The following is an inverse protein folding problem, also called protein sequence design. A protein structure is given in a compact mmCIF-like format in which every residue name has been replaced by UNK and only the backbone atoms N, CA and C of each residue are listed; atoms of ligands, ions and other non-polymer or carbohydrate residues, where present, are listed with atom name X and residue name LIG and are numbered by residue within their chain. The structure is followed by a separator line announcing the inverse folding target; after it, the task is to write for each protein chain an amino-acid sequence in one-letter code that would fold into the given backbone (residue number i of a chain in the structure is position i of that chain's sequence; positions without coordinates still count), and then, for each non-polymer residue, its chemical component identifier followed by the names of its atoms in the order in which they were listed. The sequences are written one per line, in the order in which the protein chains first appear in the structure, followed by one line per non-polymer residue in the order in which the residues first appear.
data_IF_887294374247
#
_entry.id   IF_887294374247
#
_cell.length_a   1.000
_cell.length_b   1.000
_cell.length_c   1.000
_cell.angle_alpha   90.00
_cell.angle_beta   90.00
_cell.angle_gamma   90.00
#
_symmetry.space_group_name_H-M   'P 1'
#
loop_
_entity.id
_entity.type
_entity.pdbx_description
1 polymer ?
#
# COMPACT_ATOMS: atom_id res chain seq x y z
N UNK A 1 17.28 40.55 -6.38
CA UNK A 1 17.84 39.84 -5.33
C UNK A 1 19.07 39.56 -5.94
N UNK A 2 20.36 39.96 -5.49
CA UNK A 2 21.97 39.15 -6.69
C UNK A 2 22.30 38.37 -5.76
N UNK A 3 22.80 36.90 -6.21
CA UNK A 3 23.30 36.19 -5.24
C UNK A 3 25.18 36.02 -5.67
N UNK A 4 25.37 36.93 -4.82
CA UNK A 4 27.34 36.79 -5.50
C UNK A 4 27.75 35.81 -5.55
N UNK A 5 27.46 34.88 -4.45
CA UNK A 5 27.89 33.49 -4.28
C UNK A 5 28.22 32.47 -4.83
N UNK A 6 26.79 32.73 -6.15
CA UNK A 6 27.25 31.65 -7.56
C UNK A 6 27.97 31.57 -8.32
N UNK A 7 28.80 33.18 -8.19
CA UNK A 7 30.22 33.08 -9.60
C UNK A 7 30.80 32.47 -8.84
N UNK A 8 30.95 31.73 -7.81
CA UNK A 8 32.09 30.29 -7.86
C UNK A 8 31.36 29.17 -7.75
N UNK A 9 30.36 28.84 -8.46
CA UNK A 9 30.06 27.57 -8.80
C UNK A 9 30.54 27.06 -9.96
N UNK A 10 31.35 26.12 -10.28
CA UNK A 10 31.71 25.78 -11.56
C UNK A 10 31.07 24.35 -11.73
N UNK A 11 30.97 23.89 -12.81
CA UNK A 11 30.00 22.66 -13.29
C UNK A 11 30.47 22.14 -14.63
N UNK A 12 31.02 21.23 -14.45
CA UNK A 12 31.79 20.55 -15.59
C UNK A 12 30.61 20.46 -17.06
N UNK A 13 31.13 21.27 -18.20
CA UNK A 13 30.06 21.04 -19.08
C UNK A 13 29.89 19.33 -20.07
N UNK A 14 30.83 19.12 -19.96
CA UNK A 14 30.59 18.27 -20.51
C UNK A 14 30.51 16.77 -19.38
N UNK A 15 29.79 15.57 -19.74
CA UNK A 15 29.23 14.55 -18.89
C UNK A 15 30.15 13.33 -18.81
N UNK A 16 30.79 13.32 -20.49
CA UNK A 16 31.70 12.08 -20.58
C UNK A 16 33.01 12.09 -20.63
N UNK A 17 34.01 13.19 -20.30
CA UNK A 17 35.07 13.36 -20.82
C UNK A 17 35.73 12.00 -19.40
N UNK A 18 35.31 12.56 -18.45
CA UNK A 18 35.71 11.24 -17.30
C UNK A 18 35.23 9.64 -17.28
N UNK A 19 34.74 9.21 -18.45
CA UNK A 19 34.08 8.00 -18.47
C UNK A 19 35.22 7.47 -19.29
N UNK A 20 35.91 6.04 -18.86
CA UNK A 20 36.54 4.96 -19.92
C UNK A 20 35.50 4.64 -20.84
N UNK A 21 36.16 4.10 -22.06
CA UNK A 21 35.23 3.96 -23.05
C UNK A 21 33.82 2.00 -22.89
N UNK A 22 35.23 1.48 -21.68
CA UNK A 22 34.52 0.52 -21.74
C UNK A 22 33.67 0.38 -20.27
N UNK A 23 32.84 1.80 -19.37
CA UNK A 23 32.25 2.17 -18.66
C UNK A 23 30.87 1.44 -18.40
N UNK A 24 30.54 0.32 -17.43
CA UNK A 24 29.32 0.21 -16.85
C UNK A 24 28.27 1.50 -16.21
N UNK A 25 27.42 1.35 -17.30
CA UNK A 25 26.59 3.22 -17.07
C UNK A 25 25.28 2.42 -16.19
N UNK A 26 24.60 3.32 -15.70
CA UNK A 26 23.49 3.60 -14.58
C UNK A 26 22.75 4.74 -14.64
N UNK A 27 21.43 4.71 -14.69
CA UNK A 27 20.58 6.10 -15.21
C UNK A 27 19.88 5.88 -13.76
N UNK A 28 19.96 7.31 -12.56
CA UNK A 28 19.66 6.92 -10.96
C UNK A 28 18.57 8.19 -11.24
N UNK A 29 17.42 7.85 -10.74
CA UNK A 29 16.22 9.09 -10.73
C UNK A 29 15.91 9.17 -9.35
N UNK A 30 16.06 10.55 -8.71
CA UNK A 30 15.63 10.50 -7.34
C UNK A 30 14.30 11.49 -7.30
N UNK A 31 13.76 11.32 -6.17
CA UNK A 31 12.26 11.93 -6.11
C UNK A 31 11.95 12.25 -4.74
N UNK A 32 11.75 13.38 -4.74
CA UNK A 32 11.15 13.96 -3.32
C UNK A 32 10.38 15.03 -3.35
N UNK A 33 9.59 15.78 -2.11
CA UNK A 33 8.32 16.20 -2.20
C UNK A 33 8.87 17.29 -0.75
N UNK A 34 8.26 18.34 -0.48
CA UNK A 34 8.19 19.11 0.52
C UNK A 34 6.55 19.85 0.29
N UNK A 35 6.09 20.05 1.87
CA UNK A 35 4.97 20.87 1.40
C UNK A 35 5.09 22.78 0.69
N UNK A 36 6.59 22.96 0.34
CA UNK A 36 6.78 24.26 -0.26
C UNK A 36 6.87 23.59 -1.96
N UNK A 37 7.16 22.47 -2.41
CA UNK A 37 7.50 22.47 -3.63
C UNK A 37 8.42 20.68 -4.07
N UNK A 38 7.76 19.87 -5.13
CA UNK A 38 8.41 18.75 -5.36
C UNK A 38 9.23 18.36 -6.74
N UNK A 39 9.87 17.92 -6.56
CA UNK A 39 11.45 17.73 -7.07
C UNK A 39 11.82 16.67 -7.44
N UNK A 40 12.89 15.94 -8.82
CA UNK A 40 13.23 15.12 -9.24
C UNK A 40 14.60 15.90 -9.54
N UNK A 41 15.88 14.57 -9.65
CA UNK A 41 16.72 14.87 -10.05
C UNK A 41 17.39 13.62 -10.59
N UNK A 42 18.12 13.65 -11.94
CA UNK A 42 18.90 12.52 -12.26
C UNK A 42 19.86 12.41 -12.41
N UNK A 43 20.82 11.24 -12.48
CA UNK A 43 22.13 11.22 -12.28
C UNK A 43 22.86 10.22 -13.08
N UNK A 44 23.82 10.57 -13.98
CA UNK A 44 24.61 8.82 -14.66
C UNK A 44 25.40 8.76 -13.94
N UNK A 45 25.56 7.47 -13.49
CA UNK A 45 26.74 7.04 -13.14
C UNK A 45 27.10 5.93 -14.00
N UNK A 46 28.93 6.26 -13.91
CA UNK A 46 29.90 5.46 -14.53
C UNK A 46 30.80 4.70 -14.28
N UNK A 47 30.65 3.40 -14.35
CA UNK A 47 31.82 2.51 -13.03
C UNK A 47 32.21 1.36 -14.45
N UNK A 48 34.36 2.33 -14.41
CA UNK A 48 35.16 1.07 -14.63
C UNK A 48 35.72 0.65 -13.63
N UNK A 49 36.60 -0.35 -14.14
CA UNK A 49 38.02 -1.25 -13.23
C UNK A 49 38.62 -0.42 -12.19
N UNK A 50 38.44 0.81 -12.11
CA UNK A 50 39.66 1.59 -11.19
C UNK A 50 39.08 2.82 -10.97
N UNK A 51 37.67 3.43 -11.38
CA UNK A 51 36.53 4.44 -10.78
C UNK A 51 35.55 4.15 -11.02
N UNK A 52 34.85 4.87 -10.45
CA UNK A 52 33.12 5.22 -10.31
C UNK A 52 33.09 6.70 -10.15
N UNK A 53 32.15 7.38 -10.76
CA UNK A 53 31.74 8.91 -11.18
C UNK A 53 30.46 8.84 -11.47
N UNK A 54 29.91 9.48 -10.65
CA UNK A 54 28.48 10.21 -10.96
C UNK A 54 28.25 11.66 -11.33
N UNK A 55 27.44 11.45 -12.20
CA UNK A 55 27.23 13.35 -12.56
C UNK A 55 25.44 13.82 -12.88
N UNK A 56 25.14 14.84 -12.11
CA UNK A 56 23.63 14.74 -12.32
C UNK A 56 23.84 15.56 -13.95
N UNK A 57 22.64 15.22 -14.45
CA UNK A 57 22.26 15.36 -16.06
C UNK A 57 21.23 16.11 -15.66
N UNK A 58 20.41 16.06 -15.17
CA UNK A 58 19.35 16.80 -15.46
C UNK A 58 18.47 17.10 -13.90
N UNK A 59 17.79 18.54 -13.46
CA UNK A 59 17.07 18.31 -12.26
C UNK A 59 15.36 19.51 -12.52
N UNK A 60 14.95 18.75 -11.93
CA UNK A 60 13.42 19.38 -12.43
C UNK A 60 12.50 19.99 -10.80
N UNK A 61 12.35 20.83 -10.72
CA UNK A 61 11.20 20.98 -9.01
C UNK A 61 9.79 21.81 -9.49
N UNK A 62 9.39 21.63 -8.85
CA UNK A 62 7.49 22.60 -9.06
C UNK A 62 7.03 23.00 -7.30
N UNK A 63 7.05 24.16 -7.60
CA UNK A 63 6.18 24.96 -6.65
C UNK A 63 4.92 24.03 -6.17
N UNK A 64 4.58 23.50 -4.76
CA UNK A 64 3.02 22.75 -4.29
C UNK A 64 2.32 23.74 -4.98
N UNK A 65 1.20 23.00 -5.51
CA UNK A 65 -0.15 23.51 -5.94
C UNK A 65 -0.54 24.53 -4.39
N UNK A 66 -1.56 25.69 -4.54
CA UNK A 66 -2.23 26.47 -4.15
C UNK A 66 -3.03 25.46 -3.06
N UNK A 67 -3.64 25.04 -3.39
CA UNK A 67 -4.58 23.51 -2.63
C UNK A 67 -4.19 23.00 -2.23
N UNK A 68 -4.17 22.77 -1.00
CA UNK A 68 -3.75 21.55 0.22
C UNK A 68 -3.57 20.35 -0.41
N UNK A 69 -2.83 19.61 -0.73
CA UNK A 69 -2.58 18.18 -0.84
C UNK A 69 -1.58 17.98 0.19
N UNK A 70 -2.18 16.62 0.13
CA UNK A 70 -1.15 15.81 1.53
C UNK A 70 0.25 15.64 0.91
N UNK A 71 1.03 15.22 1.72
CA UNK A 71 2.31 15.26 1.82
C UNK A 71 3.04 13.82 0.74
N UNK A 72 1.77 13.07 1.07
CA UNK A 72 2.04 11.51 0.42
C UNK A 72 1.54 11.92 -1.11
N UNK A 73 0.63 12.60 -1.38
CA UNK A 73 0.01 12.90 -2.86
C UNK A 73 1.71 13.83 -3.18
N UNK A 74 1.84 14.63 -2.63
CA UNK A 74 2.98 15.42 -3.26
C UNK A 74 4.59 14.46 -3.58
N UNK A 75 4.56 13.71 -2.82
CA UNK A 75 5.58 12.59 -2.88
C UNK A 75 5.54 11.88 -4.19
N UNK A 76 4.46 11.02 -4.45
CA UNK A 76 3.25 10.74 -5.69
C UNK A 76 3.78 12.05 -7.05
N UNK A 77 3.43 13.10 -7.02
CA UNK A 77 3.49 14.12 -7.82
C UNK A 77 5.04 14.31 -7.95
N UNK A 78 6.34 14.28 -7.07
CA UNK A 78 7.43 13.92 -7.70
C UNK A 78 8.02 12.75 -8.13
N UNK A 79 7.31 11.88 -8.17
CA UNK A 79 7.53 10.49 -8.93
C UNK A 79 7.02 10.68 -9.92
N UNK A 80 6.09 11.15 -10.15
CA UNK A 80 5.09 11.71 -11.43
C UNK A 80 5.72 12.33 -12.46
N UNK A 81 6.48 13.16 -11.95
CA UNK A 81 7.39 14.09 -12.78
C UNK A 81 8.76 13.32 -12.86
N UNK A 82 9.13 12.90 -12.08
CA UNK A 82 10.54 11.65 -12.42
C UNK A 82 10.25 11.18 -13.45
N UNK A 83 8.99 10.57 -13.83
CA UNK A 83 9.37 9.37 -14.45
C UNK A 83 9.56 9.80 -15.51
N UNK A 84 8.19 11.25 -15.93
CA UNK A 84 8.18 12.15 -17.47
C UNK A 84 9.52 12.54 -17.79
N UNK A 85 10.62 12.86 -16.56
CA UNK A 85 11.85 13.51 -17.05
C UNK A 85 12.51 12.83 -17.92
N UNK A 86 12.97 11.31 -16.92
CA UNK A 86 13.83 10.23 -17.23
C UNK A 86 13.32 9.75 -18.86
N UNK A 87 12.38 9.78 -18.80
CA UNK A 87 11.65 9.01 -20.37
C UNK A 87 12.05 10.33 -21.31
N UNK A 88 11.92 11.41 -21.56
CA UNK A 88 12.34 13.09 -21.70
C UNK A 88 13.92 12.72 -22.27
N UNK A 89 14.52 12.62 -20.94
CA UNK A 89 16.46 12.40 -21.02
C UNK A 89 16.70 11.38 -21.68
N UNK A 90 16.20 10.50 -21.12
CA UNK A 90 16.66 8.92 -21.63
C UNK A 90 16.78 9.28 -23.25
N UNK A 91 15.68 9.32 -23.97
CA UNK A 91 14.77 9.36 -25.60
C UNK A 91 15.30 10.82 -26.04
N UNK A 92 16.13 11.99 -25.73
CA UNK A 92 16.95 12.60 -26.20
C UNK A 92 18.62 12.31 -25.93
N UNK A 93 18.91 11.93 -25.01
CA UNK A 93 20.44 11.69 -24.68
C UNK A 93 20.64 9.65 -25.58
N UNK A 94 19.73 9.35 -26.49
CA UNK A 94 19.99 8.11 -26.59
C UNK A 94 20.37 6.74 -25.77
N UNK A 95 19.93 6.88 -24.57
CA UNK A 95 20.16 5.95 -23.47
C UNK A 95 19.20 4.92 -23.00
N UNK A 96 18.83 4.64 -24.25
CA UNK A 96 17.52 3.31 -23.97
C UNK A 96 18.05 2.31 -23.34
N UNK A 97 19.10 1.45 -23.78
CA UNK A 97 19.21 0.66 -23.83
C UNK A 97 20.41 0.75 -21.94
N UNK A 98 20.01 1.81 -21.04
CA UNK A 98 20.77 1.69 -20.00
C UNK A 98 19.99 1.19 -18.90
N UNK A 99 20.57 0.51 -17.76
CA UNK A 99 20.20 0.26 -16.80
C UNK A 99 19.42 1.56 -16.16
N UNK A 100 18.17 1.26 -15.75
CA UNK A 100 17.56 2.86 -14.65
C UNK A 100 17.13 2.03 -13.37
N UNK A 101 17.21 3.06 -12.24
CA UNK A 101 16.70 2.89 -10.99
C UNK A 101 15.97 4.20 -10.83
N UNK A 102 14.97 4.04 -9.78
CA UNK A 102 13.75 5.30 -9.28
C UNK A 102 14.22 5.36 -7.94
N UNK A 103 14.65 6.55 -7.16
CA UNK A 103 14.32 6.32 -5.62
C UNK A 103 13.29 7.37 -5.24
N UNK A 104 13.06 7.54 -3.94
CA UNK A 104 12.32 8.08 -3.36
C UNK A 104 12.17 7.55 -2.02
N UNK A 105 12.13 8.51 -0.76
CA UNK A 105 12.05 8.07 0.76
C UNK A 105 10.62 7.97 0.66
N UNK A 106 9.84 8.19 0.29
CA UNK A 106 8.37 8.39 0.04
C UNK A 106 7.84 6.54 0.30
N UNK A 107 7.72 5.87 1.33
CA UNK A 107 7.40 4.50 1.57
C UNK A 107 5.53 4.17 1.12
N UNK A 108 4.98 5.44 1.40
CA UNK A 108 3.81 4.98 0.44
C UNK A 108 3.12 5.66 -0.63
N UNK A 109 4.06 6.11 -1.36
CA UNK A 109 4.31 6.45 -3.15
C UNK A 109 4.94 5.32 -3.49
N UNK A 110 5.79 4.45 -2.69
CA UNK A 110 6.21 3.60 -3.51
C UNK A 110 5.45 2.48 -3.43
N UNK A 111 4.67 2.68 -2.43
CA UNK A 111 3.70 1.45 -2.21
C UNK A 111 2.63 1.50 -3.00
N UNK A 112 2.10 2.59 -2.99
CA UNK A 112 1.61 2.79 -4.58
C UNK A 112 1.09 2.66 -5.79
N UNK A 113 2.86 2.67 -6.11
CA UNK A 113 3.41 2.52 -7.45
C UNK A 113 3.52 0.90 -7.55
N UNK A 114 3.90 0.16 -6.85
CA UNK A 114 3.89 -1.04 -6.90
C UNK A 114 2.80 -1.85 -6.59
N UNK A 115 2.05 -1.56 -6.30
CA UNK A 115 0.86 -2.39 -5.99
C UNK A 115 -0.64 -1.62 -7.13
N UNK A 116 -1.15 -2.56 -7.71
CA UNK A 116 -2.15 -2.23 -8.61
C UNK A 116 -3.54 -2.56 -8.12
N UNK A 117 -3.72 -1.98 -7.27
CA UNK A 117 -5.24 -1.77 -5.78
C UNK A 117 -6.15 -0.63 -6.96
N UNK A 118 -7.18 -0.68 -6.16
CA UNK A 118 -8.55 0.53 -6.34
C UNK A 118 -8.29 2.04 -5.51
N UNK A 119 -6.88 2.19 -6.04
CA UNK A 119 -6.69 3.71 -5.66
C UNK A 119 -7.93 4.59 -6.08
N UNK A 120 -8.26 6.29 -5.48
CA UNK A 120 -8.61 7.56 -5.30
C UNK A 120 -8.21 8.01 -6.49
N UNK A 121 -9.28 8.75 -7.08
CA UNK A 121 -8.98 8.90 -8.62
C UNK A 121 -7.56 9.47 -8.59
N UNK A 122 -7.05 10.41 -8.10
CA UNK A 122 -6.05 10.93 -7.59
C UNK A 122 -4.84 9.97 -7.75
N UNK A 123 -4.74 9.14 -6.63
CA UNK A 123 -3.57 8.36 -7.13
C UNK A 123 -3.18 7.67 -7.90
N UNK A 124 -4.25 6.94 -8.27
CA UNK A 124 -4.96 5.98 -9.71
C UNK A 124 -4.32 6.30 -10.70
N UNK A 125 -5.04 7.92 -11.43
CA UNK A 125 -4.55 8.24 -12.49
C UNK A 125 -2.40 8.75 -12.38
N UNK A 126 -2.02 8.85 -11.53
CA UNK A 126 -0.54 9.23 -11.33
C UNK A 126 0.37 7.77 -11.26
N UNK A 127 -0.45 6.81 -10.67
CA UNK A 127 0.50 5.52 -10.68
C UNK A 127 0.06 4.77 -11.98
N UNK A 128 -1.25 5.18 -12.66
CA UNK A 128 -1.30 4.58 -14.05
C UNK A 128 -0.07 5.52 -15.11
N UNK A 129 -0.01 6.40 -14.91
CA UNK A 129 1.23 6.88 -15.70
C UNK A 129 2.47 7.02 -15.23
N UNK A 130 3.01 6.72 -13.89
CA UNK A 130 4.30 5.96 -13.67
C UNK A 130 4.25 4.95 -14.22
N UNK A 131 3.58 3.87 -14.12
CA UNK A 131 3.36 2.36 -14.54
C UNK A 131 3.38 1.98 -15.95
N UNK A 132 3.07 3.38 -16.70
CA UNK A 132 3.03 3.50 -18.22
C UNK A 132 4.46 3.99 -18.57
N UNK A 133 5.35 4.72 -17.82
CA UNK A 133 6.39 5.14 -18.73
C UNK A 133 7.39 4.60 -17.47
N UNK A 134 7.42 3.97 -16.79
CA UNK A 134 8.39 2.96 -15.86
C UNK A 134 7.96 1.51 -15.16
N UNK A 135 8.72 0.46 -15.05
CA UNK A 135 8.77 -0.45 -14.12
C UNK A 135 8.59 -0.47 -13.03
N UNK A 136 7.16 -0.97 -12.33
CA UNK A 136 7.34 -0.86 -10.76
C UNK A 136 8.41 -1.29 -9.76
N UNK A 137 9.13 -2.30 -10.74
CA UNK A 137 10.23 -3.26 -9.94
C UNK A 137 11.76 -2.16 -9.97
N UNK A 138 11.87 -1.16 -10.54
CA UNK A 138 12.73 -0.51 -10.82
C UNK A 138 12.68 1.05 -9.53
N UNK A 139 11.69 0.76 -9.32
CA UNK A 139 11.63 1.69 -7.78
C UNK A 139 12.09 1.20 -6.33
N UNK A 140 12.81 2.03 -5.80
CA UNK A 140 13.62 1.32 -4.80
C UNK A 140 13.32 2.70 -3.31
N UNK A 141 13.60 2.16 -2.35
CA UNK A 141 13.02 2.89 -1.10
C UNK A 141 14.36 3.45 -0.41
N UNK A 142 14.83 4.78 -0.52
CA UNK A 142 16.15 4.99 0.30
C UNK A 142 15.76 6.12 1.37
N UNK A 143 16.78 6.22 2.65
CA UNK A 143 16.37 7.41 3.30
C UNK A 143 16.27 8.89 2.61
N UNK A 144 15.43 9.65 3.70
CA UNK A 144 15.45 10.89 2.93
C UNK A 144 16.75 11.49 3.53
N UNK A 145 17.92 11.30 4.45
CA UNK A 145 19.09 11.66 4.87
C UNK A 145 19.66 11.73 3.66
N UNK A 146 19.57 10.81 2.91
CA UNK A 146 20.52 10.05 1.66
C UNK A 146 19.81 10.54 0.61
N UNK A 147 18.79 11.19 0.09
CA UNK A 147 18.53 11.47 -1.00
C UNK A 147 18.29 12.61 -1.20
N UNK A 148 18.98 13.10 -2.98
CA UNK A 148 19.93 14.46 -3.51
C UNK A 148 18.71 14.81 -3.69
N UNK A 149 17.60 14.26 -3.93
CA UNK A 149 16.13 15.32 -4.55
C UNK A 149 15.80 16.62 -3.08
N UNK A 150 15.98 16.37 -1.87
CA UNK A 150 15.60 17.17 -0.88
C UNK A 150 16.41 18.53 -1.24
N UNK A 151 17.15 18.73 -1.77
CA UNK A 151 17.93 20.14 -1.95
C UNK A 151 16.80 20.97 -3.06
N UNK A 152 16.94 20.54 -4.20
CA UNK A 152 15.40 21.22 -4.89
C UNK A 152 14.48 20.84 -4.55
N UNK A 153 13.92 20.23 -3.80
CA UNK A 153 12.37 20.24 -2.81
C UNK A 153 11.84 21.42 -1.96
N UNK A 154 13.13 21.46 -1.07
CA UNK A 154 13.13 22.32 0.49
C UNK A 154 13.87 23.70 -0.22
N UNK A 155 14.90 23.55 -0.56
CA UNK A 155 15.63 24.74 -1.30
C UNK A 155 17.15 25.02 -0.79
N UNK A 156 17.82 25.37 -0.90
CA UNK A 156 19.42 25.99 -0.26
C UNK A 156 19.45 27.54 -0.41
N UNK A 157 20.50 27.49 0.34
CA UNK A 157 21.21 28.73 0.34
C UNK A 157 22.43 29.13 -0.60
N UNK A 158 22.85 30.09 -1.19
CA UNK A 158 23.63 29.86 -2.23
C UNK A 158 25.22 29.76 -1.58
N UNK A 159 25.51 29.60 -0.37
CA UNK A 159 26.80 29.19 0.37
C UNK A 159 26.85 27.80 0.45
N UNK A 160 25.97 27.17 0.41
CA UNK A 160 25.24 25.67 0.93
C UNK A 160 25.54 24.74 -0.70
N UNK A 161 25.13 25.44 -1.64
CA UNK A 161 24.68 25.12 -2.99
C UNK A 161 26.04 24.95 -3.37
N UNK A 162 26.86 26.05 -3.39
CA UNK A 162 28.51 25.88 -3.69
C UNK A 162 29.40 25.11 -3.02
N UNK A 163 29.17 24.65 -2.08
CA UNK A 163 29.47 23.57 -0.80
C UNK A 163 29.44 22.12 -1.34
N UNK A 164 28.31 22.07 -1.99
CA UNK A 164 27.86 20.49 -1.33
C UNK A 164 27.99 19.49 -2.82
N UNK A 165 28.61 20.02 -3.61
CA UNK A 165 28.85 18.98 -4.32
C UNK A 165 27.84 17.84 -5.30
N UNK A 166 26.75 18.90 -5.31
CA UNK A 166 25.81 17.78 -5.19
C UNK A 166 25.32 17.61 -6.98
N UNK A 167 26.21 18.47 -8.02
CA UNK A 167 26.10 18.04 -9.13
C UNK A 167 26.97 16.22 -9.18
N UNK A 168 27.70 16.01 -7.97
CA UNK A 168 28.67 14.49 -8.34
C UNK A 168 27.69 13.26 -8.08
N UNK A 169 26.40 13.70 -7.17
CA UNK A 169 25.84 12.73 -6.71
C UNK A 169 26.10 12.33 -5.26
N UNK A 170 25.06 11.56 -4.85
CA UNK A 170 25.53 10.96 -3.76
C UNK A 170 26.60 9.94 -3.24
N UNK A 171 27.25 10.41 -2.10
CA UNK A 171 29.12 9.58 -2.83
C UNK A 171 28.62 7.76 -1.95
N UNK A 172 27.40 7.66 -1.77
CA UNK A 172 27.25 5.91 -1.44
C UNK A 172 26.85 5.29 -3.41
N UNK A 173 26.47 6.43 -3.77
CA UNK A 173 26.11 5.97 -5.25
C UNK A 173 27.47 5.31 -6.08
N UNK A 174 28.64 5.82 -5.55
CA UNK A 174 29.46 5.51 -5.72
C UNK A 174 30.29 4.05 -5.81
N UNK A 175 29.72 3.62 -4.68
CA UNK A 175 30.28 2.09 -3.96
C UNK A 175 29.21 1.06 -4.64
N UNK A 176 29.49 -0.24 -4.93
CA UNK A 176 29.11 -1.35 -5.59
C UNK A 176 27.84 -1.00 -5.09
N UNK A 177 26.83 -1.97 -6.29
CA UNK A 177 25.36 -2.10 -5.95
C UNK A 177 25.06 -2.66 -4.87
N UNK A 178 25.57 -4.00 -3.69
CA UNK A 178 25.70 -4.26 -2.84
C UNK A 178 25.77 -3.32 -1.70
N UNK A 179 26.18 -2.70 -1.69
CA UNK A 179 26.36 -1.66 -0.97
C UNK A 179 25.56 -0.29 -0.54
N UNK A 180 24.24 -0.26 -1.47
CA UNK A 180 23.53 0.85 -2.16
C UNK A 180 22.75 0.59 -0.48
N UNK A 181 21.87 1.87 -0.01
CA UNK A 181 21.55 1.94 0.81
C UNK A 181 19.82 1.68 0.76
N UNK A 182 19.37 0.71 0.34
CA UNK A 182 18.03 0.40 -0.18
C UNK A 182 17.30 -0.11 1.45
N UNK A 183 16.34 0.23 1.88
CA UNK A 183 15.69 -0.50 2.54
C UNK A 183 14.36 -1.15 2.24
N UNK A 184 13.70 -1.89 3.11
CA UNK A 184 12.46 -2.14 3.69
C UNK A 184 11.30 -1.19 3.18
N UNK A 185 10.23 -1.21 2.52
CA UNK A 185 9.05 -0.72 2.40
C UNK A 185 8.01 -0.95 3.36
N UNK A 186 7.74 -0.09 4.47
CA UNK A 186 6.42 -0.46 5.38
C UNK A 186 5.73 0.85 5.25
N UNK A 187 4.57 0.74 4.05
CA UNK A 187 3.40 2.45 4.51
C UNK A 187 3.28 2.18 5.80
N UNK A 188 2.55 3.68 5.68
CA UNK A 188 1.51 3.82 6.71
C UNK A 188 -0.04 3.42 6.23
N UNK A 189 -0.37 2.62 6.92
CA UNK A 189 -1.34 1.26 6.51
C UNK A 189 -2.61 3.10 6.31
N UNK A 190 -2.63 3.69 6.93
CA UNK A 190 -3.74 4.41 7.27
C UNK A 190 -3.98 5.61 6.15
N UNK A 191 -2.42 6.06 5.69
CA UNK A 191 -2.49 6.94 4.44
C UNK A 191 -3.26 6.30 3.35
N UNK A 192 -2.45 4.93 3.36
CA UNK A 192 -2.70 4.12 2.07
C UNK A 192 -4.19 3.90 2.24
N UNK A 193 -4.96 3.16 3.25
CA UNK A 193 -6.25 2.67 3.47
C UNK A 193 -6.88 4.06 3.12
N UNK A 194 -6.83 5.59 3.13
CA UNK A 194 -7.35 6.63 3.16
C UNK A 194 -7.94 6.85 1.37
N UNK A 195 -6.74 6.49 0.73
CA UNK A 195 -6.73 6.44 -0.74
C UNK A 195 -6.91 5.61 -1.32
N UNK A 196 -7.20 4.04 -0.74
CA UNK A 196 -8.47 3.07 -1.37
C UNK A 196 -9.88 3.77 -1.45
N UNK A 197 -10.80 3.60 -2.66
CA UNK A 197 -11.48 3.66 -3.54
C UNK A 197 -12.06 2.84 -2.51
N UNK A 198 -13.26 3.56 -1.74
CA UNK A 198 -14.20 2.73 -0.56
C UNK A 198 -15.23 2.24 -2.26
N UNK A 199 -14.69 0.93 -1.83
CA UNK A 199 -16.10 -0.05 -3.32
C UNK A 199 -17.44 0.22 -2.58
N UNK A 200 -18.00 1.53 -2.98
CA UNK A 200 -19.51 1.56 -2.84
C UNK A 200 -19.96 0.68 -3.87
N UNK A 201 -20.13 -0.38 -2.36
CA UNK A 201 -20.97 -1.34 -3.66
C UNK A 201 -22.21 -1.08 -3.16
N UNK A 202 -22.87 -0.59 -4.30
CA UNK A 202 -24.15 0.23 -4.15
C UNK A 202 -24.89 -1.10 -3.75
N UNK A 203 -25.16 -1.23 -2.46
CA UNK A 203 -26.21 -1.83 -1.74
C UNK A 203 -27.15 -0.92 -1.80
N UNK A 204 -27.82 -0.47 -3.02
CA UNK A 204 -29.13 0.26 -2.48
C UNK A 204 -29.50 -0.09 -1.51
N UNK A 205 -30.38 1.08 -0.85
CA UNK A 205 -30.50 1.36 0.59
C UNK A 205 -32.06 0.52 0.73
N UNK A 206 -31.77 -0.57 0.61
CA UNK A 206 -32.41 -1.70 2.02
C UNK A 206 -31.84 -0.56 3.22
N UNK A 207 -32.21 -0.10 4.22
CA UNK A 207 -32.34 -0.39 5.12
C UNK A 207 -31.78 -1.66 5.90
N UNK A 208 -30.90 -2.12 6.60
CA UNK A 208 -30.04 -3.28 7.46
C UNK A 208 -31.33 -3.78 7.78
N UNK A 209 -32.26 -4.33 6.88
CA UNK A 209 -33.46 -5.13 7.63
C UNK A 209 -32.84 -6.08 7.42
N UNK A 210 -32.49 -6.92 8.78
CA UNK A 210 -32.37 -8.57 9.16
C UNK A 210 -32.77 -9.46 8.24
N UNK A 211 -32.01 -10.39 7.17
CA UNK A 211 -32.04 -10.78 6.77
C UNK A 211 -33.37 -11.60 7.09
N UNK A 212 -34.61 -11.60 6.37
CA UNK A 212 -36.27 -11.53 7.07
C UNK A 212 -36.52 -13.29 7.30
N UNK A 213 -34.72 -14.43 7.44
CA UNK A 213 -35.20 -15.54 7.58
C UNK A 213 -34.38 -15.48 9.58
N UNK A 214 -33.82 -14.46 9.30
CA UNK A 214 -32.65 -14.74 11.11
C UNK A 214 -33.62 -14.76 12.06
N UNK A 215 -34.73 -14.05 11.74
CA UNK A 215 -36.07 -13.72 12.84
C UNK A 215 -36.79 -15.27 13.28
N UNK A 216 -37.10 -15.96 11.58
CA UNK A 216 -37.86 -17.09 11.41
C UNK A 216 -37.27 -18.03 11.84
N UNK A 217 -36.28 -18.27 12.09
CA UNK A 217 -35.33 -19.64 11.93
C UNK A 217 -34.94 -20.14 13.33
N UNK A 218 -35.41 -20.99 13.97
CA UNK A 218 -34.81 -21.21 15.66
C UNK A 218 -33.34 -21.97 16.23
N UNK A 219 -32.82 -22.02 14.88
CA UNK A 219 -31.53 -23.11 14.93
C UNK A 219 -30.30 -22.33 14.54
N UNK A 220 -29.32 -22.48 15.22
CA UNK A 220 -28.12 -21.67 14.13
C UNK A 220 -27.25 -22.86 13.08
N UNK A 221 -27.60 -23.98 13.79
CA UNK A 221 -26.92 -24.67 12.48
C UNK A 221 -28.15 -24.76 11.14
N UNK A 222 -29.98 -24.94 11.52
CA UNK A 222 -30.18 -24.65 10.41
C UNK A 222 -30.41 -23.39 9.21
N UNK A 223 -30.25 -21.95 10.56
CA UNK A 223 -29.75 -20.62 9.28
C UNK A 223 -28.49 -20.97 8.67
N UNK A 224 -27.74 -21.49 8.94
CA UNK A 224 -26.02 -21.82 8.76
C UNK A 224 -26.49 -22.91 6.81
N UNK A 225 -27.09 -23.46 7.49
CA UNK A 225 -27.23 -24.42 5.84
C UNK A 225 -28.50 -23.63 5.06
N UNK A 226 -28.91 -22.98 5.77
CA UNK A 226 -30.39 -22.39 4.99
C UNK A 226 -29.72 -21.26 3.83
N UNK A 227 -28.52 -20.37 4.68
CA UNK A 227 -27.60 -19.62 3.96
C UNK A 227 -26.60 -20.36 3.52
N UNK A 228 -26.22 -21.58 3.74
CA UNK A 228 -24.97 -22.53 2.78
C UNK A 228 -26.17 -22.64 0.95
N UNK A 229 -26.79 -22.83 1.03
CA UNK A 229 -28.34 -23.47 -0.18
C UNK A 229 -28.44 -21.89 -0.64
N UNK A 230 -28.87 -21.14 -0.10
CA UNK A 230 -29.10 -19.87 -0.95
C UNK A 230 -27.14 -19.41 -1.69
N UNK A 231 -26.51 -19.55 -0.87
CA UNK A 231 -24.89 -19.78 -1.45
C UNK A 231 -24.74 -20.17 -2.64
N UNK A 232 -25.01 -21.84 -2.26
CA UNK A 232 -25.20 -22.59 -3.66
C UNK A 232 -25.69 -22.65 -5.21
N UNK A 233 -26.96 -22.11 -4.34
CA UNK A 233 -27.84 -21.66 -5.66
C UNK A 233 -27.65 -20.88 -6.23
N UNK A 234 -27.03 -19.15 -5.74
CA UNK A 234 -26.14 -18.23 -6.76
C UNK A 234 -25.15 -18.47 -7.03
N UNK A 235 -24.35 -19.53 -6.60
CA UNK A 235 -23.39 -19.46 -7.24
C UNK A 235 -23.43 -20.61 -8.56
N UNK A 236 -24.25 -21.53 -8.57
CA UNK A 236 -24.76 -22.28 -9.70
C UNK A 236 -25.77 -21.83 -10.85
N UNK A 237 -26.66 -20.57 -9.99
CA UNK A 237 -27.44 -19.95 -10.85
C UNK A 237 -26.40 -19.00 -12.51
N UNK A 238 -24.86 -19.00 -11.59
CA UNK A 238 -24.15 -18.47 -12.46
C UNK A 238 -23.47 -19.26 -13.40
N UNK A 239 -22.67 -20.25 -13.58
CA UNK A 239 -22.29 -21.72 -13.79
C UNK A 239 -23.05 -22.21 -14.83
N UNK A 240 -22.28 -23.06 -15.50
CA UNK A 240 -22.48 -23.50 -17.06
C UNK A 240 -23.58 -25.33 -16.49
N UNK A 241 -24.41 -26.44 -16.72
CA UNK A 241 -24.73 -26.81 -16.01
C UNK A 241 -24.15 -27.66 -15.83
N UNK A 242 -22.90 -28.33 -16.55
CA UNK A 242 -22.00 -29.31 -16.33
C UNK A 242 -20.78 -29.07 -15.07
N UNK A 243 -20.67 -27.88 -14.67
CA UNK A 243 -20.04 -27.98 -13.23
C UNK A 243 -20.70 -27.12 -12.33
N UNK A 244 -22.28 -27.34 -12.05
CA UNK A 244 -22.99 -26.90 -10.75
C UNK A 244 -23.09 -28.13 -9.73
N UNK A 245 -22.58 -27.70 -8.66
CA UNK A 245 -22.36 -28.58 -7.21
C UNK A 245 -23.84 -28.80 -6.93
N UNK A 246 -23.85 -30.27 -6.84
CA UNK A 246 -25.13 -31.02 -6.37
C UNK A 246 -24.79 -31.99 -5.02
N UNK A 247 -25.95 -32.52 -4.54
CA UNK A 247 -25.53 -33.23 -3.39
C UNK A 247 -26.01 -32.94 -2.20
N UNK A 248 -24.94 -33.14 -1.03
CA UNK A 248 -25.20 -32.46 0.50
C UNK A 248 -24.20 -31.36 0.28
N UNK A 249 -24.46 -30.12 1.01
CA UNK A 249 -23.32 -29.30 1.31
C UNK A 249 -21.75 -30.38 2.27
N UNK A 250 -20.95 -29.26 1.61
CA UNK A 250 -19.73 -29.53 2.18
C UNK A 250 -18.90 -29.07 2.95
N UNK A 251 -18.29 -29.09 3.40
CA UNK A 251 -17.35 -28.08 4.66
C UNK A 251 -17.08 -26.66 4.87
N UNK A 252 -16.56 -26.68 3.18
CA UNK A 252 -16.60 -24.67 2.94
C UNK A 252 -17.73 -24.28 2.84
N UNK A 253 -19.08 -24.91 2.06
CA UNK A 253 -20.15 -23.80 2.04
C UNK A 253 -20.58 -23.45 3.44
N UNK A 254 -20.77 -24.66 4.57
CA UNK A 254 -21.15 -24.63 6.11
C UNK A 254 -20.07 -23.58 6.48
N UNK A 255 -18.94 -23.72 6.06
CA UNK A 255 -18.07 -22.36 6.58
C UNK A 255 -18.01 -21.20 6.34
N UNK A 256 -18.20 -21.25 5.00
CA UNK A 256 -18.73 -19.72 3.97
C UNK A 256 -19.90 -18.96 4.32
N UNK A 257 -21.22 -19.71 5.11
CA UNK A 257 -22.25 -19.51 5.18
C UNK A 257 -22.49 -19.51 6.82
N UNK A 258 -21.63 -19.99 8.14
CA UNK A 258 -21.12 -18.85 8.75
C UNK A 258 -20.97 -18.31 9.02
N UNK A 259 -19.47 -17.59 8.73
CA UNK A 259 -18.46 -16.87 8.52
C UNK A 259 -19.52 -15.14 8.72
N UNK A 260 -20.33 -15.87 7.09
CA UNK A 260 -21.52 -14.47 6.84
C UNK A 260 -22.39 -14.34 7.73
N UNK A 261 -22.93 -15.15 8.32
CA UNK A 261 -23.92 -15.03 9.38
C UNK A 261 -23.36 -13.79 10.64
N UNK A 262 -22.56 -14.56 11.01
CA UNK A 262 -21.07 -13.93 11.67
C UNK A 262 -20.77 -12.36 11.47
N UNK A 263 -20.52 -12.11 10.09
CA UNK A 263 -20.26 -11.30 9.64
C UNK A 263 -21.27 -9.88 9.86
N UNK A 264 -22.47 -10.13 9.52
CA UNK A 264 -23.86 -9.45 9.39
C UNK A 264 -24.37 -9.40 11.00
N UNK A 265 -23.74 -10.10 11.92
CA UNK A 265 -24.52 -9.93 13.13
C UNK A 265 -23.12 -8.48 13.50
N UNK A 266 -22.01 -8.70 13.31
CA UNK A 266 -21.48 -7.85 13.37
C UNK A 266 -20.97 -6.32 12.89
N UNK A 267 -22.09 -6.39 11.56
CA UNK A 267 -22.03 -5.06 11.11
C UNK A 267 -23.28 -4.32 11.58
N UNK A 268 -24.26 -5.00 12.36
CA UNK A 268 -25.48 -4.37 12.96
C UNK A 268 -24.75 -4.04 14.31
N UNK A 269 -23.76 -4.82 14.88
CA UNK A 269 -24.26 -4.20 16.07
C UNK A 269 -22.77 -3.43 16.72
N UNK A 270 -21.74 -3.33 15.68
CA UNK A 270 -20.06 -2.73 16.08
C UNK A 270 -19.86 -1.72 14.79
N UNK A 271 -21.12 -1.18 13.79
CA UNK A 271 -20.80 -0.69 12.98
C UNK A 271 -20.35 1.11 12.76
N UNK A 272 -20.05 1.11 14.42
CA UNK A 272 -19.76 2.54 14.61
C UNK A 272 -18.34 2.83 15.15
N UNK A 273 -18.16 3.59 15.35
CA UNK A 273 -17.10 4.00 16.30
C UNK A 273 -16.92 4.15 17.93
N UNK A 274 -17.92 2.98 18.19
CA UNK A 274 -17.91 2.85 19.26
C UNK A 274 -16.57 2.21 19.77
N UNK A 275 -15.88 2.92 21.01
CA UNK A 275 -14.55 2.47 21.51
C UNK A 275 -14.96 1.29 22.28
N UNK A 276 -15.27 0.04 21.58
CA UNK A 276 -14.67 -1.08 22.60
C UNK A 276 -13.49 -1.21 23.22
N UNK A 277 -13.66 -1.23 24.59
CA UNK A 277 -12.69 -1.30 25.60
C UNK A 277 -11.43 -2.34 25.64
N UNK A 278 -11.91 -3.21 24.17
CA UNK A 278 -11.12 -4.61 23.39
C UNK A 278 -10.00 -3.96 22.77
N UNK A 279 -8.88 -4.77 22.83
CA UNK A 279 -8.10 -4.48 21.54
C UNK A 279 -8.49 -5.38 20.70
N UNK A 280 -9.24 -5.25 19.62
CA UNK A 280 -9.88 -5.37 18.05
C UNK A 280 -9.02 -5.46 16.75
N UNK A 281 -9.07 -6.64 16.09
CA UNK A 281 -8.54 -6.26 14.53
C UNK A 281 -9.83 -7.34 13.60
N UNK A 282 -9.33 -6.61 12.55
CA UNK A 282 -10.13 -7.52 11.37
C UNK A 282 -9.00 -8.78 11.05
N UNK A 283 -9.86 -9.68 10.50
CA UNK A 283 -9.22 -11.04 10.29
C UNK A 283 -9.08 -10.97 8.34
N UNK A 284 -8.66 -11.65 7.85
CA UNK A 284 -8.61 -12.28 6.61
C UNK A 284 -9.95 -12.64 5.68
N UNK A 285 -10.75 -12.55 6.37
CA UNK A 285 -12.31 -13.31 6.20
C UNK A 285 -13.38 -12.21 6.73
N UNK A 286 -12.34 -10.65 7.24
CA UNK A 286 -12.80 -9.32 7.47
C UNK A 286 -14.27 -9.80 8.75
N UNK A 287 -14.11 -10.83 9.55
CA UNK A 287 -14.56 -10.76 10.52
C UNK A 287 -13.99 -9.99 12.36
N UNK A 288 -14.03 -9.09 12.85
CA UNK A 288 -13.84 -9.03 13.74
C UNK A 288 -13.37 -9.37 15.52
N UNK A 289 -12.05 -9.57 15.48
CA UNK A 289 -11.71 -10.72 16.67
C UNK A 289 -11.15 -9.86 17.47
N UNK A 290 -10.28 -10.49 18.69
CA UNK A 290 -10.46 -9.93 20.10
C UNK A 290 -8.80 -10.46 20.56
N UNK A 291 -8.07 -9.39 20.37
CA UNK A 291 -6.84 -9.46 21.03
C UNK A 291 -6.26 -9.59 22.55
N UNK A 292 -6.24 -10.56 23.36
CA UNK A 292 -5.64 -10.96 24.44
C UNK A 292 -4.70 -11.29 24.84
N UNK A 293 -4.22 -11.51 26.13
CA UNK A 293 -2.62 -12.31 26.77
C UNK A 293 -2.63 -13.37 26.40
N UNK A 294 -3.57 -14.33 25.98
CA UNK A 294 -3.63 -15.83 25.46
C UNK A 294 -3.09 -15.38 24.02
N UNK A 295 -3.68 -14.48 23.31
CA UNK A 295 -2.78 -14.44 22.11
C UNK A 295 -1.31 -14.82 21.61
N UNK A 296 -0.59 -14.46 22.84
CA UNK A 296 0.85 -15.12 23.00
C UNK A 296 1.26 -16.51 23.05
N UNK A 297 0.27 -17.04 23.19
CA UNK A 297 -0.05 -18.75 23.55
C UNK A 297 0.49 -19.12 22.15
N UNK A 298 1.36 -20.47 22.36
CA UNK A 298 1.59 -21.38 20.92
C UNK A 298 0.19 -22.18 20.69
N UNK A 299 -0.52 -21.81 19.81
CA UNK A 299 -1.88 -22.54 19.60
C UNK A 299 -2.71 -22.23 18.67
N UNK A 300 -4.13 -22.58 18.14
CA UNK A 300 -5.16 -22.78 17.33
C UNK A 300 -5.58 -21.07 17.09
N UNK A 301 -5.18 -20.64 15.98
CA UNK A 301 -5.62 -19.04 15.83
C UNK A 301 -6.99 -18.79 16.20
N UNK A 302 -8.03 -19.66 15.98
CA UNK A 302 -8.93 -19.21 16.54
C UNK A 302 -9.97 -19.13 18.03
N UNK A 303 -8.60 -19.90 18.60
CA UNK A 303 -8.67 -19.87 20.20
C UNK A 303 -7.99 -18.64 20.93
N UNK A 304 -6.33 -18.66 19.92
CA UNK A 304 -5.91 -17.22 20.49
C UNK A 304 -6.64 -15.89 19.91
N UNK A 305 -7.37 -15.86 18.92
CA UNK A 305 -8.09 -14.56 18.76
C UNK A 305 -9.40 -14.83 18.23
N UNK A 306 -10.35 -15.10 19.15
CA UNK A 306 -11.80 -15.15 19.20
C UNK A 306 -12.64 -13.62 18.46
N UNK A 307 -13.42 -14.55 17.70
CA UNK A 307 -14.17 -14.04 17.27
C UNK A 307 -15.19 -13.12 18.08
N UNK A 308 -15.65 -11.69 17.92
CA UNK A 308 -16.05 -10.53 18.98
C UNK A 308 -17.68 -10.85 18.20
N UNK A 309 -18.21 -11.05 19.25
CA UNK A 309 -19.84 -11.44 19.52
C UNK A 309 -20.55 -10.77 20.25
N UNK A 310 -21.40 -10.00 19.92
CA UNK A 310 -22.34 -8.88 20.93
C UNK A 310 -23.02 -10.04 21.55
N UNK A 311 -23.51 -9.80 22.54
CA UNK A 311 -24.17 -10.16 24.02
C UNK A 311 -25.64 -10.37 23.80
N UNK A 312 -26.15 -9.51 23.32
CA UNK A 312 -27.66 -9.23 23.33
C UNK A 312 -28.19 -9.57 21.92
N UNK A 313 -27.36 -10.03 20.69
CA UNK A 313 -28.16 -10.25 19.80
C UNK A 313 -28.53 -11.79 19.90
N UNK A 314 -29.91 -11.95 19.09
CA UNK A 314 -30.52 -12.74 18.68
C UNK A 314 -30.08 -14.47 18.43
N UNK A 315 -29.19 -14.20 17.13
CA UNK A 315 -28.58 -15.11 16.27
C UNK A 315 -27.82 -15.76 17.29
N UNK A 316 -26.71 -15.16 18.37
CA UNK A 316 -25.99 -15.17 19.32
C UNK A 316 -26.30 -16.48 20.38
N UNK A 317 -27.80 -15.99 20.66
CA UNK A 317 -28.77 -16.41 21.54
C UNK A 317 -28.78 -17.84 21.21
N UNK A 318 -29.26 -18.21 20.08
CA UNK A 318 -29.80 -19.22 19.18
C UNK A 318 -28.02 -19.99 19.13
N UNK A 319 -27.29 -19.47 18.62
CA UNK A 319 -25.40 -20.25 18.62
C UNK A 319 -25.24 -20.97 20.18
N UNK A 320 -25.27 -20.11 20.86
CA UNK A 320 -25.41 -20.54 22.78
C UNK A 320 -25.75 -21.47 22.97
N UNK A 321 -27.52 -21.65 22.77
CA UNK A 321 -27.87 -22.53 22.95
C UNK A 321 -27.85 -23.74 22.17
N UNK A 322 -27.40 -23.49 21.02
CA UNK A 322 -27.35 -24.92 20.27
C UNK A 322 -26.31 -25.42 21.03
N UNK A 323 -24.82 -25.03 21.13
CA UNK A 323 -23.64 -25.25 21.90
C UNK A 323 -24.69 -26.17 23.83
N UNK A 324 -25.53 -25.30 24.01
CA UNK A 324 -25.70 -25.37 25.48
C UNK A 324 -26.30 -27.04 25.67
N UNK A 325 -27.06 -27.19 24.21
CA UNK A 325 -27.96 -28.68 24.17
C UNK A 325 -26.79 -29.63 23.79
N UNK A 326 -26.17 -29.36 22.47
CA UNK A 326 -24.70 -30.32 21.95
C UNK A 326 -24.05 -30.93 23.31
N UNK A 327 -23.27 -29.59 24.39
CA UNK A 327 -22.72 -29.97 25.32
C UNK A 327 -24.08 -30.75 26.84
N UNK A 328 -25.22 -31.38 26.49
CA UNK A 328 -25.55 -32.13 27.18
C UNK A 328 -25.91 -30.96 28.70
N UNK A 329 -26.56 -29.81 28.23
CA UNK A 329 -26.91 -28.64 29.43
C UNK A 329 -25.71 -28.22 30.11
N UNK A 330 -24.09 -28.17 29.27
CA UNK A 330 -23.54 -27.79 30.15
C UNK A 330 -23.42 -26.10 30.38
N UNK A 331 -22.53 -26.07 31.87
CA UNK A 331 -23.21 -24.73 32.53
C UNK A 331 -22.36 -23.76 32.33
N UNK A 332 -22.49 -22.45 32.38
CA UNK A 332 -22.06 -21.22 31.65
C UNK A 332 -20.58 -21.19 31.62
N UNK A 333 -20.02 -21.75 32.62
CA UNK A 333 -18.67 -21.87 32.93
C UNK A 333 -17.36 -22.41 31.47
N UNK A 334 -18.40 -23.90 31.23
CA UNK A 334 -18.27 -24.77 30.08
C UNK A 334 -18.47 -24.06 28.46
N UNK A 335 -19.00 -22.86 28.46
CA UNK A 335 -19.61 -22.44 27.25
C UNK A 335 -19.25 -21.11 26.59
N UNK A 336 -18.88 -20.26 27.67
CA UNK A 336 -18.34 -19.26 27.10
C UNK A 336 -16.55 -19.18 27.73
#
# INVERSE_FOLDING_TARGET
MKLPKLNALQIPRCVREDFAEDSKLSIHVFCDASQSAYATCIFLRAESADNTSCQLIQARNRVAPLKKISIPRLELLSCTIGARLAKATISELGLEKIPIFYWSDSMNALYWIKRNENWATFVYNRVLEIRKLTNPEDWRHISGTLNPADLPSRGSNAEELVKSLWWEGPNWLRRPIEDWPVSETIPDFDVVNSEKRKTIVSVTNTTTEQLEYFSKVSSFRKMTRITAWIFRFYKNAKTQKKERKGGTLDLEEVEAAEKFILKQVQSQCFSGNEKLNLQTFLDSDGLLRVKTKISQRSDIPTFRFPILLPSKHAVIGKLIFEKHVELSHAGIQILM
#
